data_IF_525614003614
#
_entry.id   IF_525614003614
#
_cell.length_a   1.000
_cell.length_b   1.000
_cell.length_c   1.000
_cell.angle_alpha   90.00
_cell.angle_beta   90.00
_cell.angle_gamma   90.00
#
_symmetry.space_group_name_H-M   'P 1'
#
loop_
_entity.id
_entity.type
_entity.pdbx_description
1 polymer ?
#
# COMPACT_ATOMS: atom_id res chain seq x y z
N UNK A 1 -12.84 -14.74 30.15
CA UNK A 1 -14.20 -14.53 29.30
C UNK A 1 -13.83 -14.40 27.93
N UNK A 2 -14.18 -15.68 26.58
CA UNK A 2 -13.56 -15.43 25.23
C UNK A 2 -14.19 -14.68 24.50
N UNK A 3 -15.25 -13.97 24.45
CA UNK A 3 -15.48 -12.81 24.09
C UNK A 3 -14.82 -11.22 23.98
N UNK A 4 -14.39 -11.53 25.38
CA UNK A 4 -13.50 -10.24 25.73
C UNK A 4 -11.94 -10.38 25.40
N UNK A 5 -12.02 -11.68 25.02
CA UNK A 5 -10.50 -11.61 24.66
C UNK A 5 -10.05 -11.53 23.05
N UNK A 6 -11.28 -11.68 22.51
CA UNK A 6 -11.61 -11.48 20.81
C UNK A 6 -11.73 -9.84 20.68
N UNK A 7 -12.69 -9.43 21.48
CA UNK A 7 -13.04 -8.19 21.26
C UNK A 7 -11.39 -7.46 21.62
N UNK A 8 -10.54 -7.57 22.35
CA UNK A 8 -9.16 -7.18 22.47
C UNK A 8 -8.55 -7.19 21.41
N UNK A 9 -8.26 -8.44 21.05
CA UNK A 9 -7.07 -9.09 19.77
C UNK A 9 -7.98 -8.06 18.33
N UNK A 10 -9.02 -8.11 18.44
CA UNK A 10 -10.04 -7.28 16.68
C UNK A 10 -9.68 -6.03 17.05
N UNK A 11 -9.82 -5.45 18.26
CA UNK A 11 -9.65 -3.84 18.27
C UNK A 11 -8.19 -3.64 17.81
N UNK A 12 -7.17 -4.32 18.75
CA UNK A 12 -5.61 -4.21 18.21
C UNK A 12 -5.61 -4.47 16.64
N UNK A 13 -6.28 -5.63 16.36
CA UNK A 13 -6.01 -5.49 14.63
C UNK A 13 -6.47 -4.33 13.62
N UNK A 14 -7.31 -3.54 14.47
CA UNK A 14 -8.21 -2.14 13.69
C UNK A 14 -7.31 -1.49 14.20
N UNK A 15 -6.06 -1.41 15.09
CA UNK A 15 -5.47 -0.69 15.60
C UNK A 15 -4.22 -0.17 14.77
N UNK A 16 -3.81 -1.50 14.33
CA UNK A 16 -2.57 -1.85 13.34
C UNK A 16 -2.85 -1.23 11.89
N UNK A 17 -4.24 -1.98 11.63
CA UNK A 17 -5.05 -1.17 9.83
C UNK A 17 -5.13 0.21 9.65
N UNK A 18 -5.45 1.02 10.61
CA UNK A 18 -5.58 2.02 10.80
C UNK A 18 -4.14 2.83 10.51
N UNK A 19 -3.22 2.69 11.09
CA UNK A 19 -1.55 3.00 11.17
C UNK A 19 -1.24 2.77 9.92
N UNK A 20 -1.50 1.85 9.34
CA UNK A 20 -1.11 0.99 7.68
C UNK A 20 -1.92 2.06 6.74
N UNK A 21 -3.13 2.49 6.59
CA UNK A 21 -3.89 3.29 6.20
C UNK A 21 -3.32 4.48 6.24
N UNK A 22 -3.21 5.10 7.10
CA UNK A 22 -2.62 6.43 7.45
C UNK A 22 -1.32 6.59 6.79
N UNK A 23 -0.41 5.54 6.92
CA UNK A 23 0.88 5.62 6.20
C UNK A 23 0.43 5.62 4.78
N UNK A 24 -0.36 4.64 4.18
CA UNK A 24 -0.79 5.26 2.90
C UNK A 24 -0.93 6.02 2.05
N UNK A 25 -2.06 6.09 3.05
CA UNK A 25 -2.81 7.58 2.53
C UNK A 25 -2.14 8.81 2.25
N UNK A 26 -0.48 8.60 2.78
CA UNK A 26 0.33 9.86 2.81
C UNK A 26 0.55 9.64 1.66
N UNK A 27 1.39 8.15 1.04
CA UNK A 27 1.92 7.99 0.01
C UNK A 27 1.09 8.47 -1.25
N UNK A 28 -0.25 8.11 -0.76
CA UNK A 28 -1.57 8.38 -1.83
C UNK A 28 -1.25 9.60 -2.24
N UNK A 29 -1.06 10.65 -1.34
CA UNK A 29 -1.45 11.65 -1.64
C UNK A 29 -0.23 12.41 -2.46
N UNK A 30 0.67 12.21 -2.34
CA UNK A 30 2.22 12.48 -2.71
C UNK A 30 2.00 12.15 -4.68
N UNK A 31 1.50 10.53 -4.48
CA UNK A 31 1.40 10.72 -5.78
C UNK A 31 0.33 11.25 -6.71
N UNK A 32 -1.01 11.55 -5.83
CA UNK A 32 -2.07 12.54 -6.37
C UNK A 32 -1.83 13.91 -6.57
N UNK A 33 -0.89 14.66 -5.95
CA UNK A 33 -0.26 16.11 -5.92
C UNK A 33 0.62 16.13 -6.63
N UNK A 34 1.36 15.27 -6.90
CA UNK A 34 2.86 15.91 -7.88
C UNK A 34 2.64 16.00 -8.65
N UNK A 35 1.57 14.89 -10.00
CA UNK A 35 1.73 15.40 -11.26
C UNK A 35 0.89 17.38 -11.25
N UNK A 36 0.38 17.51 -9.86
CA UNK A 36 -0.26 19.25 -10.18
C UNK A 36 0.53 19.91 -9.84
N UNK A 37 1.39 19.78 -9.57
CA UNK A 37 2.82 20.61 -8.89
C UNK A 37 3.55 20.52 -10.77
N UNK A 38 3.86 19.33 -11.42
CA UNK A 38 4.16 19.45 -12.91
C UNK A 38 3.77 20.75 -13.31
N UNK A 39 1.99 19.81 -13.47
CA UNK A 39 1.38 21.83 -14.29
C UNK A 39 1.57 22.86 -13.83
N UNK A 40 2.03 23.18 -12.65
CA UNK A 40 2.31 24.63 -11.95
C UNK A 40 3.84 25.17 -13.12
N UNK A 41 4.29 23.85 -13.13
CA UNK A 41 5.93 23.65 -13.83
C UNK A 41 5.69 24.76 -14.92
N UNK A 42 4.63 24.23 -15.96
CA UNK A 42 3.82 24.35 -17.19
C UNK A 42 3.77 25.64 -17.53
N UNK A 43 3.12 26.44 -16.49
CA UNK A 43 2.44 27.24 -16.10
C UNK A 43 3.49 28.49 -16.04
N UNK A 44 4.44 28.17 -14.94
CA UNK A 44 5.92 28.84 -14.75
C UNK A 44 6.68 29.37 -16.20
N UNK A 45 7.31 28.29 -16.48
CA UNK A 45 7.36 28.01 -18.27
C UNK A 45 6.93 28.39 -19.38
N UNK A 46 5.77 29.22 -19.63
CA UNK A 46 5.11 29.50 -20.24
C UNK A 46 4.89 31.40 -19.82
N UNK A 47 4.89 31.28 -18.90
CA UNK A 47 5.42 32.62 -18.39
C UNK A 47 6.55 33.25 -18.65
N UNK A 48 7.99 32.51 -18.38
CA UNK A 48 9.00 33.12 -18.77
C UNK A 48 9.19 33.20 -20.63
N UNK A 49 8.94 32.58 -21.11
CA UNK A 49 7.98 32.12 -22.83
C UNK A 49 7.43 33.50 -23.14
N UNK A 50 6.65 34.18 -22.35
CA UNK A 50 5.72 35.44 -22.70
C UNK A 50 6.35 36.65 -22.34
N UNK A 51 7.35 36.56 -21.14
CA UNK A 51 8.16 37.73 -20.83
C UNK A 51 9.59 37.61 -21.99
N UNK A 52 9.84 36.78 -22.43
CA UNK A 52 11.17 36.78 -23.27
C UNK A 52 11.24 36.59 -24.76
N UNK A 53 9.86 37.06 -25.13
CA UNK A 53 9.37 36.90 -26.26
C UNK A 53 9.78 37.54 -27.63
N UNK A 54 11.03 38.61 -27.14
CA UNK A 54 11.50 39.38 -28.03
C UNK A 54 13.13 38.97 -28.65
N UNK A 55 13.60 37.67 -27.82
CA UNK A 55 14.84 36.91 -27.54
C UNK A 55 13.94 35.85 -28.14
N UNK A 56 13.94 35.27 -29.62
CA UNK A 56 13.95 33.59 -29.79
C UNK A 56 15.06 32.64 -29.28
N UNK A 57 16.01 33.14 -28.61
CA UNK A 57 17.14 32.28 -28.37
C UNK A 57 16.98 31.73 -26.49
N UNK A 58 16.07 32.74 -26.19
CA UNK A 58 15.59 32.55 -24.41
C UNK A 58 14.03 31.59 -24.72
N UNK A 59 13.50 31.30 -25.95
CA UNK A 59 12.57 30.21 -25.48
C UNK A 59 12.94 28.98 -25.69
N UNK A 60 14.17 28.65 -25.96
CA UNK A 60 14.02 27.09 -26.03
C UNK A 60 14.42 26.52 -24.76
N UNK A 61 15.32 27.50 -23.87
CA UNK A 61 15.41 27.33 -22.46
C UNK A 61 14.14 27.19 -21.55
N UNK A 62 13.61 28.10 -21.68
CA UNK A 62 11.83 28.43 -20.62
C UNK A 62 10.89 27.35 -21.09
N UNK A 63 11.20 26.79 -22.06
CA UNK A 63 10.05 25.59 -22.84
C UNK A 63 10.94 24.10 -22.36
N UNK A 64 12.18 24.09 -22.32
CA UNK A 64 12.31 22.86 -22.05
C UNK A 64 12.42 22.65 -20.29
N UNK A 65 12.38 23.64 -19.21
CA UNK A 65 11.93 24.00 -18.36
C UNK A 65 10.55 23.59 -17.51
N UNK A 66 9.76 23.83 -18.74
CA UNK A 66 8.40 23.44 -18.68
C UNK A 66 8.34 21.87 -18.70
N UNK A 67 8.96 21.68 -19.90
CA UNK A 67 8.60 20.04 -20.03
C UNK A 67 9.66 18.81 -18.96
N UNK A 68 10.27 19.35 -18.36
CA UNK A 68 11.26 18.42 -17.69
C UNK A 68 10.32 18.93 -16.25
N UNK A 69 9.85 19.89 -15.58
CA UNK A 69 8.90 19.87 -14.37
C UNK A 69 7.80 19.17 -14.70
N UNK A 70 7.14 19.06 -15.89
CA UNK A 70 6.01 17.84 -16.24
C UNK A 70 6.61 16.03 -15.93
N UNK A 71 8.10 15.94 -16.18
CA UNK A 71 8.21 14.78 -16.20
C UNK A 71 8.54 14.49 -14.56
N UNK A 72 9.19 15.33 -14.03
CA UNK A 72 9.40 15.06 -12.76
C UNK A 72 8.10 14.80 -12.26
N UNK A 73 7.34 15.68 -11.99
CA UNK A 73 5.97 15.13 -11.54
C UNK A 73 5.51 14.15 -11.74
N UNK A 74 5.58 13.71 -12.91
CA UNK A 74 4.80 12.31 -13.50
C UNK A 74 5.61 11.35 -13.48
N UNK A 75 7.30 11.60 -13.07
CA UNK A 75 8.05 10.28 -12.43
C UNK A 75 7.74 9.98 -10.98
N UNK A 76 7.83 11.33 -9.98
CA UNK A 76 7.59 10.96 -8.50
C UNK A 76 6.10 10.32 -8.14
N UNK A 77 5.27 10.78 -9.40
CA UNK A 77 3.70 10.21 -9.03
C UNK A 77 3.91 8.60 -9.43
N UNK A 78 4.37 8.01 -10.65
CA UNK A 78 4.07 6.78 -11.13
C UNK A 78 4.49 5.90 -10.78
N UNK A 79 6.52 6.36 -10.25
CA UNK A 79 7.65 5.77 -10.36
C UNK A 79 7.41 4.99 -8.92
N UNK A 80 7.16 6.37 -8.02
CA UNK A 80 7.90 6.24 -6.33
C UNK A 80 6.76 6.54 -5.82
N UNK A 81 5.73 7.10 -5.77
CA UNK A 81 4.72 7.33 -4.74
C UNK A 81 3.62 6.22 -4.76
N UNK A 82 3.15 6.05 -6.15
CA UNK A 82 1.89 4.60 -6.24
C UNK A 82 2.65 3.60 -6.08
N UNK A 83 3.85 3.02 -6.83
CA UNK A 83 3.77 1.69 -6.49
C UNK A 83 4.70 1.39 -5.05
N UNK A 84 4.76 2.82 -3.99
CA UNK A 84 5.62 2.23 -2.97
C UNK A 84 3.96 2.36 -1.76
N UNK A 85 3.20 2.74 -2.30
CA UNK A 85 1.40 3.08 -1.99
C UNK A 85 0.84 1.27 -1.70
N UNK A 86 0.91 0.80 -3.01
CA UNK A 86 0.33 -0.21 -3.57
C UNK A 86 1.43 -1.43 -2.90
N UNK A 87 2.66 -1.11 -2.77
CA UNK A 87 3.96 -2.47 -1.63
C UNK A 87 2.88 -2.25 -0.74
N UNK A 88 2.50 -1.04 0.08
CA UNK A 88 2.55 -0.74 1.68
C UNK A 88 0.94 -1.36 1.76
N UNK A 89 0.09 -1.64 0.82
CA UNK A 89 -1.38 -2.14 0.75
C UNK A 89 -1.25 -3.27 0.77
N UNK A 90 -0.08 -3.97 -0.56
CA UNK A 90 0.54 -5.67 0.17
C UNK A 90 0.77 -5.77 1.56
N UNK A 91 1.89 -5.22 2.10
CA UNK A 91 2.24 -5.50 3.12
C UNK A 91 1.35 -5.75 3.88
N UNK A 92 0.12 -4.63 4.45
CA UNK A 92 -0.61 -4.48 4.94
C UNK A 92 -1.69 -5.88 5.04
N UNK A 93 -1.98 -6.29 4.13
CA UNK A 93 -3.06 -7.63 3.66
C UNK A 93 -2.28 -8.72 4.48
N UNK A 94 -1.47 -8.73 4.22
CA UNK A 94 -0.16 -9.76 4.81
C UNK A 94 -0.09 -10.04 6.02
N UNK A 95 -0.37 -8.92 6.48
CA UNK A 95 -0.01 -8.72 8.36
C UNK A 95 -1.50 -8.93 8.62
N UNK A 96 -2.54 -8.47 7.95
CA UNK A 96 -3.53 -8.57 8.52
C UNK A 96 -4.48 -10.21 8.83
N UNK A 97 -3.74 -10.97 7.26
CA UNK A 97 -4.49 -12.18 7.38
C UNK A 97 -3.20 -13.24 8.70
N UNK A 98 -2.12 -12.65 8.45
CA UNK A 98 -1.48 -13.51 9.63
C UNK A 98 -1.92 -12.98 10.82
N UNK A 99 -2.36 -11.94 11.54
CA UNK A 99 -3.24 -11.69 12.94
C UNK A 99 -4.42 -11.85 13.02
N UNK A 100 -5.05 -12.17 11.75
CA UNK A 100 -6.31 -12.77 12.00
C UNK A 100 -6.13 -14.39 11.93
N UNK A 101 -5.41 -15.07 11.59
CA UNK A 101 -4.81 -16.53 11.76
C UNK A 101 -4.54 -16.70 13.21
N UNK A 102 -3.83 -15.93 13.82
CA UNK A 102 -3.62 -15.91 14.80
C UNK A 102 -4.89 -15.63 16.00
N UNK A 103 -5.86 -14.87 15.41
CA UNK A 103 -6.29 -14.88 16.14
C UNK A 103 -7.77 -16.06 16.52
N UNK A 104 -7.66 -16.32 15.45
CA UNK A 104 -9.02 -17.60 15.36
C UNK A 104 -7.97 -19.15 15.62
N UNK A 105 -6.49 -19.42 15.79
CA UNK A 105 -6.30 -20.46 16.31
C UNK A 105 -5.89 -20.06 17.95
N UNK A 106 -6.10 -18.96 18.90
CA UNK A 106 -6.49 -18.31 20.28
C UNK A 106 -7.54 -18.64 20.44
N UNK A 107 -8.57 -18.24 19.34
CA UNK A 107 -10.36 -18.68 20.23
C UNK A 107 -10.16 -20.27 20.07
N UNK A 108 -10.02 -20.94 19.25
CA UNK A 108 -9.58 -22.29 18.88
C UNK A 108 -9.24 -22.85 20.30
N UNK A 109 -8.01 -22.77 20.53
CA UNK A 109 -7.52 -23.42 21.76
C UNK A 109 -8.44 -23.03 22.70
N UNK A 110 -8.81 -21.99 22.73
CA UNK A 110 -9.49 -21.51 24.44
C UNK A 110 -11.38 -21.91 24.31
N UNK A 111 -11.52 -22.34 22.85
CA UNK A 111 -12.89 -23.22 23.40
C UNK A 111 -12.70 -24.68 23.22
N UNK A 112 -11.33 -25.17 23.60
CA UNK A 112 -10.69 -26.66 23.77
C UNK A 112 -11.15 -27.89 22.56
N UNK A 113 -11.12 -26.70 21.33
CA UNK A 113 -10.98 -27.85 20.15
C UNK A 113 -9.87 -28.87 19.71
N UNK A 114 -10.36 -29.63 19.23
CA UNK A 114 -9.71 -30.79 19.10
C UNK A 114 -8.14 -30.16 18.08
N UNK A 115 -7.17 -30.40 18.14
CA UNK A 115 -5.72 -29.58 17.60
C UNK A 115 -6.03 -29.94 16.03
N UNK A 116 -6.90 -31.13 15.94
CA UNK A 116 -6.92 -31.66 14.37
C UNK A 116 -7.80 -30.78 13.63
N UNK A 117 -9.07 -30.36 14.24
CA UNK A 117 -10.29 -29.34 14.26
C UNK A 117 -9.70 -28.09 13.75
N UNK A 118 -8.87 -27.62 15.23
CA UNK A 118 -8.33 -26.56 14.78
C UNK A 118 -7.33 -26.25 13.82
N UNK A 119 -6.77 -27.20 13.29
CA UNK A 119 -5.38 -27.63 11.88
C UNK A 119 -6.42 -27.18 10.73
N UNK A 120 -6.95 -28.11 10.86
CA UNK A 120 -8.36 -28.29 9.67
C UNK A 120 -8.58 -26.70 9.57
N UNK A 121 -9.37 -25.93 10.14
CA UNK A 121 -10.19 -24.69 10.09
C UNK A 121 -8.60 -23.28 10.03
N UNK A 122 -7.54 -23.94 10.32
CA UNK A 122 -6.13 -23.01 10.08
C UNK A 122 -5.82 -23.25 8.43
N UNK A 123 -6.02 -24.18 7.91
CA UNK A 123 -5.61 -24.70 6.97
C UNK A 123 -6.45 -23.68 5.86
N UNK A 124 -7.68 -23.34 6.16
CA UNK A 124 -8.64 -22.74 5.58
C UNK A 124 -8.41 -21.45 4.69
N UNK A 125 -7.56 -20.80 5.81
CA UNK A 125 -6.78 -19.16 5.57
C UNK A 125 -5.70 -19.41 4.62
N UNK A 126 -5.44 -20.40 4.33
CA UNK A 126 -4.01 -20.47 3.44
C UNK A 126 -4.21 -20.59 1.56
N UNK A 127 -3.58 -19.86 0.96
CA UNK A 127 -3.84 -20.69 -0.39
C UNK A 127 -3.85 -21.95 -1.02
N UNK A 128 -4.91 -22.05 -1.76
CA UNK A 128 -4.62 -23.80 -2.19
C UNK A 128 -3.41 -23.99 -2.08
N UNK A 129 -2.12 -23.74 -3.16
CA UNK A 129 -1.16 -24.10 -3.52
C UNK A 129 -0.18 -24.10 -2.53
N UNK A 130 -0.32 -23.42 -0.85
CA UNK A 130 -0.32 -23.96 -0.28
C UNK A 130 -0.80 -25.03 0.62
N UNK A 131 -2.16 -25.21 0.94
CA UNK A 131 -2.26 -26.53 1.22
C UNK A 131 -1.82 -27.85 0.38
N UNK A 132 -1.78 -27.76 -0.54
CA UNK A 132 -1.67 -28.94 -1.56
C UNK A 132 -0.18 -29.49 -0.67
N UNK A 133 1.08 -28.71 -0.91
CA UNK A 133 1.93 -28.65 0.06
C UNK A 133 2.12 -29.32 1.59
N UNK A 134 1.48 -28.98 2.55
CA UNK A 134 0.78 -29.38 3.81
C UNK A 134 0.73 -30.90 3.49
N UNK A 135 -0.53 -30.86 2.74
CA UNK A 135 -1.23 -32.57 2.69
C UNK A 135 -0.16 -33.42 2.23
N UNK A 136 0.44 -33.16 1.38
CA UNK A 136 2.04 -34.17 0.83
C UNK A 136 2.89 -34.36 1.78
N UNK A 137 2.88 -33.29 2.95
CA UNK A 137 3.59 -33.44 4.09
C UNK A 137 3.64 -34.15 4.79
N UNK A 138 2.22 -34.57 5.35
CA UNK A 138 1.74 -34.86 6.25
C UNK A 138 1.45 -36.92 5.15
N UNK A 139 1.42 -37.20 4.48
CA UNK A 139 1.46 -38.15 3.78
C UNK A 139 2.32 -38.86 3.66
N UNK A 140 3.95 -38.01 3.62
CA UNK A 140 4.88 -38.87 3.69
C UNK A 140 5.70 -39.26 4.88
#
# INVERSE_FOLDING_TARGET
DPELIRVIMETELEGVMDRHMQGKMILDQFAKYAPAFGMIGTLLGLIFMLGSMSDPSAIGPSMAVALITTLYGAIVANVFAGPLGDKLYQCDQSEVLMKTVIIAGVMAIQSGDNPRVVESKLLTYLPPSERDAFGEEQAA
#
